data_IF_701617439924
#
_entry.id   IF_701617439924
#
_cell.length_a   1.000
_cell.length_b   1.000
_cell.length_c   1.000
_cell.angle_alpha   90.00
_cell.angle_beta   90.00
_cell.angle_gamma   90.00
#
_symmetry.space_group_name_H-M   'P 1'
#
loop_
_entity.id
_entity.type
_entity.pdbx_description
1 polymer ?
#
# COMPACT_ATOMS: atom_id res chain seq x y z
N UNK A 1 -11.06 -16.12 52.07
CA UNK A 1 -10.07 -17.12 50.86
C UNK A 1 -10.52 -17.02 49.37
N UNK A 2 -9.45 -16.03 48.87
CA UNK A 2 -10.13 -15.40 47.36
C UNK A 2 -9.45 -16.69 46.43
N UNK A 3 -10.52 -17.18 45.54
CA UNK A 3 -10.58 -17.96 44.50
C UNK A 3 -9.91 -17.37 43.55
N UNK A 4 -8.80 -18.54 43.19
CA UNK A 4 -8.02 -17.71 41.89
C UNK A 4 -8.61 -18.63 41.06
N UNK A 5 -8.61 -17.62 39.92
CA UNK A 5 -9.13 -17.55 38.60
C UNK A 5 -8.13 -18.10 38.00
N UNK A 6 -8.79 -19.72 36.75
CA UNK A 6 -7.51 -20.29 36.47
C UNK A 6 -7.05 -19.17 34.94
N UNK A 7 -6.00 -19.35 35.21
CA UNK A 7 -5.01 -17.94 34.29
C UNK A 7 -5.11 -18.93 32.48
N UNK A 8 -5.81 -18.48 31.92
CA UNK A 8 -5.90 -18.71 30.13
C UNK A 8 -4.77 -18.95 29.52
N UNK A 9 -4.39 -19.88 29.37
CA UNK A 9 -3.10 -20.85 28.45
C UNK A 9 -3.40 -19.74 27.40
N UNK A 10 -2.02 -19.16 27.19
CA UNK A 10 -1.34 -18.47 25.78
C UNK A 10 -1.86 -19.33 24.68
N UNK A 11 -2.13 -19.53 23.28
CA UNK A 11 -2.50 -20.23 22.27
C UNK A 11 -0.87 -21.06 22.16
N UNK A 12 -1.04 -22.42 21.54
CA UNK A 12 0.68 -22.99 21.09
C UNK A 12 1.50 -22.07 20.41
N UNK A 13 2.30 -21.71 20.70
CA UNK A 13 3.76 -21.26 19.75
C UNK A 13 4.22 -22.17 19.09
N UNK A 14 4.49 -21.84 17.98
CA UNK A 14 5.29 -22.87 16.92
C UNK A 14 6.73 -22.62 16.92
N UNK A 15 7.62 -23.23 17.69
CA UNK A 15 9.43 -22.80 18.13
C UNK A 15 9.95 -23.85 16.97
N UNK A 16 10.92 -23.17 16.16
CA UNK A 16 11.97 -23.79 15.67
C UNK A 16 13.37 -24.00 16.59
N UNK A 17 13.66 -25.51 16.57
CA UNK A 17 14.74 -25.24 17.81
C UNK A 17 16.11 -26.05 16.39
N UNK A 18 17.12 -25.77 17.02
CA UNK A 18 18.57 -25.75 16.16
C UNK A 18 20.09 -25.88 16.87
N UNK A 19 20.10 -27.31 16.89
CA UNK A 19 21.19 -27.50 17.90
C UNK A 19 21.91 -28.94 16.81
N UNK A 20 23.10 -29.14 17.17
CA UNK A 20 23.44 -30.44 16.09
C UNK A 20 23.59 -31.66 17.40
N UNK A 21 23.22 -31.52 18.63
CA UNK A 21 23.29 -32.63 19.65
C UNK A 21 21.53 -33.06 19.47
N UNK A 22 21.63 -34.56 19.18
CA UNK A 22 20.16 -35.13 19.05
C UNK A 22 19.67 -35.19 20.51
N UNK A 23 20.52 -35.39 21.34
CA UNK A 23 19.75 -35.45 22.71
C UNK A 23 19.60 -34.38 23.06
N UNK A 24 20.38 -33.20 22.81
CA UNK A 24 19.67 -31.57 23.38
C UNK A 24 18.42 -31.11 22.34
N UNK A 25 18.30 -31.78 21.25
CA UNK A 25 17.20 -31.36 20.50
C UNK A 25 16.10 -32.06 21.42
N UNK A 26 15.80 -33.43 21.58
CA UNK A 26 15.16 -34.23 22.12
C UNK A 26 14.62 -33.91 23.66
N UNK A 27 15.57 -33.05 24.45
CA UNK A 27 15.42 -32.71 25.66
C UNK A 27 14.77 -30.90 25.67
N UNK A 28 15.38 -30.44 24.80
CA UNK A 28 13.71 -29.11 24.58
C UNK A 28 12.92 -29.11 23.88
N UNK A 29 13.08 -30.18 22.48
CA UNK A 29 11.57 -30.90 22.49
C UNK A 29 10.61 -31.19 23.35
N UNK A 30 11.22 -32.08 24.48
CA UNK A 30 10.01 -32.55 25.53
C UNK A 30 9.66 -31.15 26.20
N UNK A 31 10.43 -30.43 26.45
CA UNK A 31 10.46 -29.51 27.54
C UNK A 31 9.63 -28.13 26.85
N UNK A 32 9.36 -27.75 25.69
CA UNK A 32 9.11 -27.06 24.76
C UNK A 32 7.55 -27.41 24.96
N UNK A 33 7.35 -28.75 24.24
CA UNK A 33 5.98 -29.56 24.03
C UNK A 33 5.21 -29.39 25.72
N UNK A 34 5.88 -29.96 26.72
CA UNK A 34 4.91 -29.83 28.01
C UNK A 34 4.86 -28.59 28.37
N UNK A 35 5.65 -27.04 27.76
CA UNK A 35 4.70 -25.79 28.17
C UNK A 35 3.60 -25.57 27.53
N UNK A 36 3.53 -26.08 26.50
CA UNK A 36 2.20 -26.56 25.28
C UNK A 36 2.53 -25.19 24.36
N UNK A 37 3.77 -25.53 23.69
CA UNK A 37 4.47 -25.38 21.98
C UNK A 37 4.44 -26.25 21.21
N UNK A 38 4.15 -25.80 20.28
CA UNK A 38 4.56 -26.95 18.84
C UNK A 38 6.08 -26.56 18.48
N UNK A 39 6.59 -28.00 18.07
CA UNK A 39 8.20 -27.49 18.15
C UNK A 39 8.37 -28.30 16.93
N UNK A 40 9.30 -27.71 16.01
CA UNK A 40 9.91 -28.20 14.72
C UNK A 40 11.74 -28.41 15.44
N UNK A 41 12.25 -29.42 15.28
CA UNK A 41 13.59 -29.43 15.76
C UNK A 41 14.31 -29.89 13.97
N UNK A 42 15.45 -29.11 14.54
CA UNK A 42 16.59 -29.60 12.87
C UNK A 42 17.93 -29.46 13.55
N UNK A 43 18.53 -30.47 12.77
CA UNK A 43 20.18 -30.72 13.22
C UNK A 43 20.99 -29.71 12.32
N UNK A 44 20.55 -28.56 11.58
CA UNK A 44 21.65 -27.58 10.54
C UNK A 44 21.06 -26.76 10.26
N UNK A 45 21.65 -25.18 10.63
CA UNK A 45 21.21 -23.82 10.03
C UNK A 45 21.12 -24.16 8.32
N UNK A 46 20.99 -25.18 7.70
CA UNK A 46 20.51 -25.52 6.67
C UNK A 46 19.27 -26.11 6.15
N UNK A 47 19.08 -27.21 7.01
CA UNK A 47 17.58 -27.50 7.40
C UNK A 47 16.83 -26.85 8.35
N UNK A 48 17.00 -25.33 9.06
CA UNK A 48 16.59 -24.43 9.93
C UNK A 48 16.37 -23.19 8.20
N UNK A 49 16.82 -22.64 7.70
CA UNK A 49 16.62 -21.98 7.00
C UNK A 49 15.03 -22.59 5.40
N UNK A 50 15.50 -24.09 5.37
CA UNK A 50 14.51 -24.94 4.51
C UNK A 50 13.34 -24.57 5.45
N UNK A 51 13.31 -24.69 6.38
CA UNK A 51 12.10 -25.06 7.60
C UNK A 51 11.32 -23.88 7.17
N UNK A 52 12.08 -22.66 7.22
CA UNK A 52 11.40 -21.38 7.24
C UNK A 52 10.89 -20.77 6.14
N UNK A 53 11.36 -21.67 5.24
CA UNK A 53 10.47 -21.75 3.48
C UNK A 53 9.12 -22.11 3.89
N UNK A 54 8.87 -22.95 4.67
CA UNK A 54 7.86 -24.12 4.00
C UNK A 54 6.98 -23.42 4.70
N UNK A 55 7.24 -23.11 6.30
CA UNK A 55 6.36 -22.72 7.61
C UNK A 55 7.37 -21.82 8.28
N UNK A 56 6.38 -20.06 8.71
CA UNK A 56 7.24 -19.55 9.85
C UNK A 56 7.06 -19.74 11.10
N UNK A 57 7.80 -19.77 12.05
CA UNK A 57 7.80 -20.19 13.68
C UNK A 57 8.12 -18.50 13.88
N UNK A 58 7.38 -18.61 15.07
CA UNK A 58 7.00 -17.53 16.02
C UNK A 58 8.57 -17.65 16.55
N UNK A 59 9.34 -18.20 17.08
CA UNK A 59 10.43 -17.68 17.27
C UNK A 59 11.43 -19.21 17.03
N UNK A 60 12.74 -18.64 16.71
CA UNK A 60 13.84 -19.36 16.81
C UNK A 60 14.86 -19.56 17.78
N UNK A 61 15.30 -20.91 18.12
CA UNK A 61 15.88 -20.76 19.27
C UNK A 61 17.46 -22.03 18.46
N UNK A 62 18.40 -21.41 18.78
CA UNK A 62 19.49 -21.97 17.59
C UNK A 62 20.91 -22.53 18.88
N UNK A 63 21.48 -23.13 18.93
CA UNK A 63 23.06 -23.16 19.34
C UNK A 63 23.51 -21.96 18.54
N UNK A 64 25.10 -21.32 19.25
CA UNK A 64 25.85 -20.63 18.26
C UNK A 64 27.25 -21.92 17.84
N UNK A 65 27.65 -22.94 18.12
CA UNK A 65 28.20 -24.04 16.86
C UNK A 65 27.80 -24.66 16.87
N UNK A 66 27.22 -24.45 14.92
CA UNK A 66 27.01 -26.03 14.53
C UNK A 66 27.95 -26.33 13.44
N UNK A 67 28.03 -27.28 12.90
CA UNK A 67 28.93 -27.63 11.87
C UNK A 67 28.35 -26.72 10.63
N UNK A 68 28.93 -26.45 10.00
CA UNK A 68 28.89 -25.68 8.91
C UNK A 68 28.66 -24.46 8.42
N UNK A 69 27.41 -23.93 8.42
CA UNK A 69 27.30 -22.86 9.19
C UNK A 69 26.93 -22.29 10.25
N UNK A 70 27.34 -21.75 11.15
CA UNK A 70 27.29 -21.02 12.14
C UNK A 70 25.84 -20.48 12.72
N UNK A 71 25.64 -20.78 14.46
CA UNK A 71 24.08 -20.46 14.73
C UNK A 71 24.22 -18.56 14.25
N UNK A 72 25.36 -17.81 14.22
CA UNK A 72 25.40 -16.60 14.03
C UNK A 72 24.94 -15.60 12.51
N UNK A 73 25.55 -16.89 11.96
CA UNK A 73 25.32 -17.02 9.94
C UNK A 73 23.84 -16.87 9.96
N UNK A 74 23.46 -18.28 10.64
CA UNK A 74 22.15 -18.61 10.92
C UNK A 74 20.71 -17.28 11.03
N UNK A 75 21.42 -16.51 12.13
CA UNK A 75 20.63 -15.66 12.95
C UNK A 75 20.75 -14.08 11.94
N UNK A 76 21.87 -14.05 10.96
CA UNK A 76 22.01 -12.95 10.16
C UNK A 76 21.17 -13.11 9.46
N UNK A 77 21.11 -14.49 8.69
CA UNK A 77 20.50 -14.78 7.45
C UNK A 77 18.49 -14.38 7.90
N UNK A 78 18.64 -15.13 8.94
CA UNK A 78 17.04 -14.94 9.23
C UNK A 78 16.71 -13.75 9.55
N UNK A 79 17.34 -12.63 10.39
CA UNK A 79 17.30 -10.85 10.25
C UNK A 79 17.10 -10.48 8.92
N UNK A 80 17.84 -10.84 8.11
CA UNK A 80 17.74 -10.50 6.88
C UNK A 80 16.43 -10.62 5.70
N UNK A 81 15.32 -11.77 6.28
CA UNK A 81 14.09 -12.64 5.75
C UNK A 81 13.40 -11.75 6.37
N UNK A 82 13.41 -11.59 7.28
CA UNK A 82 12.71 -12.12 8.96
C UNK A 82 13.26 -11.25 10.24
N UNK A 83 13.08 -9.98 9.75
CA UNK A 83 13.26 -8.72 10.55
C UNK A 83 13.09 -8.78 12.12
N UNK A 84 11.61 -9.29 12.39
CA UNK A 84 10.52 -9.28 13.26
C UNK A 84 10.34 -10.74 13.82
N UNK A 85 11.03 -11.66 13.56
CA UNK A 85 11.38 -13.12 14.05
C UNK A 85 12.18 -12.98 15.10
N UNK A 86 12.07 -13.21 16.33
CA UNK A 86 13.01 -13.42 17.74
C UNK A 86 13.48 -14.86 17.70
N UNK A 87 15.03 -14.26 17.62
CA UNK A 87 16.10 -15.62 17.79
C UNK A 87 16.64 -15.73 18.74
N UNK A 88 16.61 -16.81 19.52
CA UNK A 88 17.54 -16.90 21.10
C UNK A 88 18.72 -17.84 20.96
N UNK A 89 19.85 -16.99 21.36
CA UNK A 89 20.83 -18.16 21.19
C UNK A 89 21.51 -18.89 22.05
N UNK A 90 21.70 -19.78 22.13
CA UNK A 90 22.39 -20.58 23.33
C UNK A 90 23.78 -20.97 22.67
N UNK A 91 24.59 -20.82 24.22
CA UNK A 91 26.06 -20.94 23.65
C UNK A 91 26.68 -21.88 25.12
N UNK A 92 27.63 -22.01 24.74
CA UNK A 92 28.75 -22.94 25.84
C UNK A 92 29.69 -22.07 26.61
N UNK A 93 30.26 -20.76 25.67
CA UNK A 93 31.30 -20.14 26.69
C UNK A 93 30.34 -18.79 27.01
N UNK A 94 30.82 -18.38 27.83
CA UNK A 94 30.81 -17.09 29.34
C UNK A 94 31.41 -16.00 28.94
N UNK A 95 32.02 -15.92 28.00
CA UNK A 95 32.66 -14.79 27.29
C UNK A 95 32.10 -13.75 26.42
N UNK A 96 32.18 -12.69 27.78
CA UNK A 96 31.55 -11.75 27.35
C UNK A 96 31.89 -10.35 26.34
N UNK A 97 32.98 -10.60 25.43
CA UNK A 97 32.99 -9.61 24.24
C UNK A 97 31.57 -9.82 23.37
N UNK A 98 31.57 -10.83 22.63
CA UNK A 98 29.99 -11.24 21.84
C UNK A 98 29.00 -10.38 21.95
N UNK A 99 28.68 -10.75 23.20
CA UNK A 99 27.34 -10.36 24.01
C UNK A 99 27.44 -8.86 23.43
N UNK A 100 28.03 -7.56 23.54
CA UNK A 100 27.68 -6.05 23.40
C UNK A 100 27.70 -6.41 21.49
N UNK A 101 28.59 -6.75 21.05
CA UNK A 101 28.03 -6.69 20.12
C UNK A 101 26.87 -7.49 19.08
N UNK A 102 26.43 -8.56 19.58
CA UNK A 102 25.04 -9.40 19.07
C UNK A 102 23.88 -8.53 19.77
N UNK A 103 24.14 -7.79 20.78
CA UNK A 103 22.51 -6.75 21.35
C UNK A 103 22.64 -5.51 20.80
N UNK A 104 23.90 -5.09 20.16
CA UNK A 104 23.96 -3.80 18.84
C UNK A 104 23.37 -4.52 17.62
N UNK A 105 23.22 -5.96 17.78
CA UNK A 105 22.67 -6.60 16.19
C UNK A 105 21.41 -7.25 16.31
N UNK A 106 21.24 -6.85 17.07
CA UNK A 106 19.30 -7.30 17.44
C UNK A 106 19.20 -8.55 17.59
N UNK A 107 19.21 -8.72 18.75
CA UNK A 107 19.34 -10.46 18.83
C UNK A 107 18.51 -10.53 19.78
N UNK A 108 17.38 -10.86 20.40
CA UNK A 108 16.57 -11.19 21.16
C UNK A 108 17.21 -11.27 22.83
N UNK A 109 17.96 -12.42 23.09
CA UNK A 109 18.62 -12.48 23.94
C UNK A 109 19.25 -13.98 23.71
N UNK A 110 20.81 -13.98 24.76
CA UNK A 110 21.86 -15.09 24.86
C UNK A 110 21.11 -16.38 26.03
N UNK A 111 21.85 -16.99 26.05
CA UNK A 111 21.34 -17.68 27.17
C UNK A 111 22.98 -18.94 27.20
N UNK A 112 23.07 -18.95 28.32
CA UNK A 112 24.63 -19.80 28.95
C UNK A 112 24.22 -20.86 29.32
N UNK A 113 24.81 -22.16 28.58
CA UNK A 113 24.88 -22.96 28.56
C UNK A 113 26.05 -23.88 29.52
N UNK A 114 25.28 -24.36 31.25
CA UNK A 114 24.15 -24.70 31.46
C UNK A 114 23.54 -23.54 31.77
N UNK A 115 22.15 -23.87 31.17
CA UNK A 115 20.80 -22.70 31.80
C UNK A 115 19.59 -24.02 32.51
N UNK A 116 19.13 -22.80 33.41
CA UNK A 116 17.79 -23.61 33.84
C UNK A 116 16.63 -23.29 33.15
N UNK A 117 15.88 -24.51 33.12
CA UNK A 117 14.91 -24.72 32.46
C UNK A 117 13.84 -23.64 32.63
N UNK A 118 13.45 -23.32 33.66
CA UNK A 118 12.65 -22.24 34.00
C UNK A 118 12.91 -21.11 33.61
N UNK A 119 14.30 -20.42 33.32
CA UNK A 119 15.18 -19.39 32.91
C UNK A 119 15.02 -19.01 31.38
N UNK A 120 14.86 -20.33 30.53
CA UNK A 120 14.81 -20.90 29.39
C UNK A 120 13.15 -19.90 29.07
N UNK A 121 12.06 -20.84 29.69
CA UNK A 121 10.87 -20.61 29.36
C UNK A 121 10.32 -18.97 29.91
N UNK A 122 10.96 -18.30 30.84
CA UNK A 122 10.84 -17.08 30.87
C UNK A 122 11.26 -16.02 29.37
N UNK A 123 12.71 -16.67 29.10
CA UNK A 123 13.31 -15.87 27.83
C UNK A 123 12.48 -16.17 26.60
N UNK A 124 12.04 -17.29 26.48
CA UNK A 124 11.00 -17.50 25.32
C UNK A 124 9.56 -16.98 25.33
N UNK A 125 8.94 -17.06 26.73
CA UNK A 125 7.60 -16.09 26.92
C UNK A 125 8.20 -14.73 26.91
N UNK A 126 9.09 -14.37 27.66
CA UNK A 126 9.41 -13.23 26.97
C UNK A 126 9.48 -12.43 25.50
N UNK A 127 10.37 -13.54 24.92
CA UNK A 127 10.12 -13.16 23.39
C UNK A 127 8.87 -13.52 22.88
N UNK A 128 8.44 -14.86 22.79
CA UNK A 128 7.17 -14.76 21.83
C UNK A 128 6.26 -13.49 22.53
N UNK A 129 6.05 -13.21 23.57
CA UNK A 129 5.54 -11.78 24.23
C UNK A 129 5.33 -10.50 23.51
N UNK A 130 7.26 -10.37 22.98
CA UNK A 130 7.50 -9.61 21.79
C UNK A 130 7.40 -9.48 20.07
N UNK A 131 7.21 -10.48 19.85
CA UNK A 131 6.92 -11.11 18.50
C UNK A 131 5.72 -11.81 18.13
N UNK A 132 4.97 -11.83 19.30
CA UNK A 132 3.69 -11.95 19.20
C UNK A 132 3.14 -10.43 18.35
N UNK A 133 2.66 -10.80 16.99
CA UNK A 133 1.38 -9.74 17.19
C UNK A 133 0.71 -9.70 17.71
N UNK A 134 0.36 -8.41 18.67
CA UNK A 134 -0.61 -8.71 20.28
C UNK A 134 -1.47 -9.80 19.71
N UNK A 135 -2.01 -10.95 20.29
CA UNK A 135 -2.54 -11.84 19.84
C UNK A 135 -3.65 -10.91 20.77
N UNK A 136 -4.42 -10.67 19.78
CA UNK A 136 -5.66 -9.67 20.28
C UNK A 136 -6.06 -9.79 21.77
N UNK A 137 -5.17 -9.24 22.78
CA UNK A 137 -6.00 -8.26 23.72
C UNK A 137 -6.82 -7.66 22.51
N UNK A 138 -7.86 -7.19 22.29
CA UNK A 138 -8.40 -6.39 21.47
C UNK A 138 -8.08 -5.21 22.64
N UNK A 139 -7.42 -4.35 21.96
CA UNK A 139 -7.01 -2.87 22.58
C UNK A 139 -8.41 -2.69 22.44
N UNK A 140 -9.05 -1.92 23.89
CA UNK A 140 -9.95 -2.01 24.63
C UNK A 140 -10.55 -1.00 23.24
N UNK A 141 -10.10 -0.23 22.67
CA UNK A 141 -9.90 0.81 21.21
C UNK A 141 -9.16 -0.08 20.00
N UNK A 142 -9.41 -0.98 19.23
CA UNK A 142 -9.07 -1.21 17.92
C UNK A 142 -9.20 0.71 16.98
N UNK A 143 -10.37 1.38 17.76
CA UNK A 143 -10.55 2.49 17.00
C UNK A 143 -9.39 3.65 16.31
N UNK A 144 -8.58 3.54 16.91
CA UNK A 144 -7.48 4.13 16.22
C UNK A 144 -7.05 3.61 14.66
N UNK A 145 -7.67 2.18 14.02
CA UNK A 145 -7.23 1.71 12.99
C UNK A 145 -8.59 1.42 11.96
N UNK A 146 -10.04 1.54 12.97
CA UNK A 146 -11.31 1.68 12.08
C UNK A 146 -11.25 1.55 10.53
N UNK A 147 -10.72 2.22 9.97
CA UNK A 147 -10.36 2.91 8.92
C UNK A 147 -9.67 1.93 7.55
N UNK A 148 -9.06 1.24 8.61
CA UNK A 148 -7.96 0.03 7.79
C UNK A 148 -8.32 -1.46 7.74
N UNK A 149 -8.98 -1.67 6.56
CA UNK A 149 -9.74 -3.09 6.56
C UNK A 149 -8.38 -3.86 6.14
N UNK A 150 -8.48 -5.04 6.59
CA UNK A 150 -7.30 -5.80 6.00
C UNK A 150 -7.46 -7.75 6.91
N UNK A 151 -6.97 -8.69 6.19
CA UNK A 151 -7.16 -9.74 6.72
C UNK A 151 -5.68 -10.36 6.55
N UNK A 152 -4.91 -9.76 6.02
CA UNK A 152 -3.62 -10.13 5.40
C UNK A 152 -2.57 -9.75 6.60
N UNK A 153 -1.78 -11.14 6.43
CA UNK A 153 -0.15 -11.05 7.54
C UNK A 153 0.36 -10.15 7.56
N UNK A 154 0.53 -9.34 6.69
CA UNK A 154 2.18 -8.41 5.70
C UNK A 154 1.26 -7.00 6.69
N UNK A 155 -0.18 -6.89 6.40
CA UNK A 155 -0.59 -5.59 6.83
C UNK A 155 -0.80 -5.59 8.58
N UNK A 156 -1.03 -6.85 8.95
CA UNK A 156 -0.88 -6.82 10.18
C UNK A 156 0.02 -6.60 11.37
N UNK A 157 1.55 -7.07 10.47
CA UNK A 157 2.61 -6.75 11.13
C UNK A 157 2.77 -5.46 10.90
N UNK A 158 2.64 -4.17 9.88
CA UNK A 158 2.70 -3.24 9.35
C UNK A 158 2.23 -2.49 10.49
N UNK A 159 0.77 -2.95 10.61
CA UNK A 159 0.18 -2.24 11.70
C UNK A 159 0.74 -2.48 13.35
N UNK A 160 1.19 -3.36 13.80
CA UNK A 160 1.65 -3.45 14.59
C UNK A 160 2.74 -2.74 15.17
N UNK A 161 3.81 -2.42 14.05
CA UNK A 161 4.93 -1.52 13.48
C UNK A 161 4.12 0.17 13.81
N UNK A 162 3.04 0.15 12.73
CA UNK A 162 3.01 1.66 12.59
C UNK A 162 2.38 1.65 14.53
N UNK A 163 1.56 1.22 15.29
CA UNK A 163 0.88 1.52 16.53
C UNK A 163 2.76 1.83 17.19
N UNK A 164 3.32 0.68 17.73
CA UNK A 164 4.53 1.20 18.16
C UNK A 164 5.25 2.21 18.00
N UNK A 165 5.23 2.99 16.54
CA UNK A 165 6.37 4.04 16.12
C UNK A 165 4.74 5.35 16.69
N UNK A 166 4.00 4.65 16.73
CA UNK A 166 2.75 6.13 17.34
C UNK A 166 3.08 6.63 18.64
N UNK A 167 3.61 5.87 19.70
CA UNK A 167 3.85 5.85 20.95
C UNK A 167 5.02 6.90 21.34
N UNK A 168 5.68 7.36 19.80
CA UNK A 168 7.07 7.93 20.08
C UNK A 168 6.69 9.36 19.12
N UNK A 169 7.49 10.53 19.13
CA UNK A 169 7.08 11.37 18.28
C UNK A 169 8.77 11.30 16.72
N UNK A 170 9.04 10.00 16.71
CA UNK A 170 9.80 10.04 15.69
C UNK A 170 8.89 10.50 14.34
N UNK A 171 9.76 10.99 13.32
CA UNK A 171 9.26 11.17 12.08
C UNK A 171 9.11 9.47 11.47
N UNK A 172 8.18 9.63 10.25
CA UNK A 172 7.95 8.17 10.09
C UNK A 172 7.25 8.65 8.11
N UNK A 173 8.18 7.76 7.30
CA UNK A 173 8.37 7.90 5.83
C UNK A 173 7.37 6.77 5.81
N UNK A 174 6.37 6.83 4.94
CA UNK A 174 5.67 5.90 4.70
C UNK A 174 5.72 5.85 3.06
N UNK A 175 5.98 5.13 2.52
CA UNK A 175 6.17 4.19 1.24
C UNK A 175 5.43 3.31 1.13
N UNK A 176 4.85 3.60 -0.15
CA UNK A 176 4.21 2.41 -0.75
C UNK A 176 3.28 3.20 -2.61
N UNK A 177 2.70 2.94 -3.16
CA UNK A 177 1.92 3.03 -4.22
C UNK A 177 1.01 3.53 -4.38
N UNK A 178 0.69 4.64 -5.50
CA UNK A 178 -0.34 5.53 -5.77
C UNK A 178 -1.54 4.14 -5.00
N UNK A 179 -2.73 4.77 -3.98
CA UNK A 179 -3.80 4.27 -3.93
C UNK A 179 -3.70 3.24 -2.97
N UNK A 180 -2.47 2.48 -2.42
CA UNK A 180 -1.82 2.01 -1.27
C UNK A 180 -2.69 1.93 -0.24
N UNK A 181 -3.41 2.94 -0.27
CA UNK A 181 -3.66 3.43 1.83
C UNK A 181 -2.64 4.61 2.95
N UNK A 182 -1.35 4.93 2.20
CA UNK A 182 -0.70 5.86 2.33
C UNK A 182 -1.46 6.70 3.46
N UNK A 183 -2.20 7.70 3.22
CA UNK A 183 -2.66 8.28 3.86
C UNK A 183 -3.99 8.05 5.17
N UNK A 184 -4.23 6.68 5.04
CA UNK A 184 -5.76 6.04 5.86
C UNK A 184 -4.52 5.61 6.99
N UNK A 185 -3.02 4.96 6.92
CA UNK A 185 -2.00 4.20 7.65
C UNK A 185 -1.70 5.69 8.44
N UNK A 186 -1.02 6.74 7.62
CA UNK A 186 -0.89 8.03 8.48
C UNK A 186 -1.65 8.58 9.48
N UNK A 187 -2.98 8.76 9.10
CA UNK A 187 -4.37 9.01 10.16
C UNK A 187 -4.66 7.86 10.85
N UNK A 188 -3.90 6.71 11.35
CA UNK A 188 -4.06 5.46 11.98
C UNK A 188 -3.04 6.08 13.03
N UNK A 189 -1.81 6.36 12.59
CA UNK A 189 -0.76 6.58 13.10
C UNK A 189 -0.54 7.86 14.24
N UNK A 190 -1.77 8.79 13.29
CA UNK A 190 -1.68 9.87 14.52
C UNK A 190 -3.33 9.46 15.91
N UNK A 191 -3.88 9.05 15.18
CA UNK A 191 -4.97 8.29 16.15
C UNK A 191 -4.45 7.54 17.60
N UNK A 192 -3.34 6.78 17.11
CA UNK A 192 -2.69 5.89 18.04
C UNK A 192 -1.51 6.62 18.72
N UNK A 193 -1.29 8.03 18.47
CA UNK A 193 -0.14 8.66 19.08
C UNK A 193 -0.94 9.59 20.78
N UNK A 194 0.10 9.56 21.62
CA UNK A 194 0.21 10.75 22.46
C UNK A 194 -1.34 12.43 21.69
N UNK A 195 -0.83 12.05 20.49
CA UNK A 195 -1.20 13.60 19.54
C UNK A 195 -2.80 13.40 18.99
N UNK A 196 -3.55 12.29 19.60
CA UNK A 196 -4.80 12.32 18.42
C UNK A 196 -5.64 12.88 18.88
N UNK A 197 -5.62 13.77 20.06
CA UNK A 197 -6.49 15.00 20.03
C UNK A 197 -6.66 16.06 19.72
N UNK A 198 -5.21 16.25 19.13
CA UNK A 198 -4.36 17.46 18.40
C UNK A 198 -4.85 17.41 17.13
N UNK A 199 -4.46 18.37 16.25
CA UNK A 199 -4.59 19.15 14.88
C UNK A 199 -3.93 17.44 13.69
N UNK A 200 -4.80 17.25 13.24
CA UNK A 200 -4.08 16.10 12.11
C UNK A 200 -4.37 17.09 10.74
N UNK A 201 -3.58 17.85 10.22
CA UNK A 201 -3.28 18.84 9.13
C UNK A 201 -2.72 17.78 7.97
N UNK A 202 -3.06 17.53 6.64
CA UNK A 202 -2.53 16.93 5.46
C UNK A 202 -2.02 17.69 4.39
N UNK A 203 -1.36 17.45 3.71
CA UNK A 203 -1.00 18.44 2.02
C UNK A 203 -0.25 17.52 1.42
N UNK A 204 -1.00 17.52 0.08
CA UNK A 204 -0.61 17.09 -0.82
C UNK A 204 0.97 17.78 -2.14
N UNK A 205 1.61 17.49 -1.76
CA UNK A 205 2.85 18.41 -2.36
C UNK A 205 2.84 18.99 -3.84
N UNK A 206 2.36 17.36 -4.68
CA UNK A 206 2.22 17.31 -5.88
C UNK A 206 0.66 17.72 -6.50
N UNK A 207 0.04 18.33 -5.92
CA UNK A 207 -1.44 18.86 -5.80
C UNK A 207 -1.64 20.18 -5.85
N UNK A 208 -0.37 21.26 -5.67
CA UNK A 208 -0.86 22.28 -5.44
C UNK A 208 0.71 23.09 -6.24
N UNK A 209 0.15 24.06 -7.22
CA UNK A 209 1.62 24.72 -8.03
C UNK A 209 2.55 25.20 -6.55
N UNK A 210 4.11 25.39 -7.37
CA UNK A 210 4.97 25.80 -6.69
C UNK A 210 4.97 26.92 -5.80
N UNK A 211 4.24 27.90 -5.80
CA UNK A 211 3.92 29.41 -5.87
C UNK A 211 3.57 29.36 -4.28
N UNK A 212 1.90 28.57 -4.69
CA UNK A 212 1.18 28.24 -3.83
C UNK A 212 1.29 27.33 -2.74
N UNK A 213 1.76 26.35 -3.08
CA UNK A 213 2.58 25.41 -2.21
C UNK A 213 3.22 26.67 -0.92
N UNK A 214 4.43 27.16 -1.05
CA UNK A 214 5.23 27.63 -0.44
C UNK A 214 4.16 28.63 0.97
N UNK A 215 3.43 29.77 -0.11
CA UNK A 215 2.39 30.24 1.08
C UNK A 215 1.56 29.20 1.56
N UNK A 216 1.09 27.90 1.02
CA UNK A 216 0.04 27.32 1.99
C UNK A 216 1.12 26.71 3.31
N UNK A 217 2.26 26.62 3.11
CA UNK A 217 2.95 25.27 4.24
C UNK A 217 3.40 26.28 4.94
N UNK A 218 4.23 27.29 5.07
CA UNK A 218 4.44 28.48 5.96
C UNK A 218 3.76 29.56 5.94
N UNK A 219 2.92 30.08 5.08
CA UNK A 219 2.11 31.36 5.40
C UNK A 219 2.86 32.71 4.98
N UNK A 220 2.15 33.39 4.93
CA UNK A 220 2.84 34.95 4.52
C UNK A 220 2.14 36.05 5.39
N UNK A 221 2.99 37.36 5.14
CA UNK A 221 2.50 38.23 5.54
C UNK A 221 1.93 39.39 4.44
N UNK A 222 1.44 40.48 4.42
CA UNK A 222 0.48 40.92 3.62
C UNK A 222 1.57 41.71 2.97
N UNK A 223 1.29 41.90 1.76
CA UNK A 223 2.02 42.40 0.90
C UNK A 223 3.34 41.51 0.51
N UNK A 224 3.78 40.55 0.88
CA UNK A 224 4.81 39.50 0.30
C UNK A 224 5.23 39.06 -1.17
N UNK A 225 3.89 39.18 -1.56
CA UNK A 225 3.83 39.24 -3.21
C UNK A 225 2.80 39.63 -3.39
N UNK A 226 2.41 40.24 -4.91
CA UNK A 226 1.55 40.89 -5.76
C UNK A 226 -0.04 40.65 -5.05
N UNK A 227 -0.12 39.55 -4.60
CA UNK A 227 -1.84 38.87 -4.36
C UNK A 227 -2.01 38.71 -3.49
N UNK A 228 -0.61 39.21 -2.45
CA UNK A 228 -0.54 39.02 -0.71
C UNK A 228 -1.86 39.97 -0.18
N UNK A 229 -3.32 40.18 -0.03
CA UNK A 229 -4.02 40.85 0.65
C UNK A 229 -3.91 41.00 2.40
N UNK A 230 -3.85 40.09 2.90
CA UNK A 230 -3.95 40.00 3.74
C UNK A 230 -2.87 38.73 4.64
N UNK A 231 -2.61 39.18 5.72
CA UNK A 231 -1.94 37.70 6.81
C UNK A 231 -2.45 36.68 6.29
N UNK A 232 -1.47 35.55 5.73
CA UNK A 232 -2.27 33.94 6.07
C UNK A 232 -1.26 33.28 7.05
N UNK A 233 -2.07 32.18 7.43
CA UNK A 233 -1.38 31.56 8.90
C UNK A 233 -1.10 30.32 8.00
N UNK A 234 0.37 29.30 7.92
CA UNK A 234 0.95 28.41 6.97
C UNK A 234 0.42 27.10 7.60
N UNK A 235 0.21 26.05 6.98
CA UNK A 235 0.05 24.59 7.65
C UNK A 235 0.77 23.91 8.81
N UNK A 236 2.29 24.71 8.69
CA UNK A 236 2.80 24.59 9.95
C UNK A 236 2.58 24.86 11.47
N UNK A 237 1.64 26.07 11.36
CA UNK A 237 0.87 27.22 12.47
C UNK A 237 -0.05 26.12 12.72
N UNK A 238 -0.49 25.87 11.63
CA UNK A 238 -2.30 25.19 11.70
C UNK A 238 -1.81 24.04 12.57
N UNK A 239 -0.93 23.24 12.09
CA UNK A 239 -0.62 21.73 12.37
C UNK A 239 0.24 21.62 13.98
N UNK A 240 0.18 23.09 14.75
CA UNK A 240 1.23 23.33 16.09
C UNK A 240 0.40 22.30 16.95
N UNK A 241 1.41 21.67 18.02
CA UNK A 241 0.98 20.60 18.69
C UNK A 241 0.49 19.21 18.61
N UNK A 242 0.58 19.56 17.04
CA UNK A 242 -0.33 18.08 16.15
C UNK A 242 0.16 17.42 15.56
N UNK A 243 -0.11 17.30 14.27
CA UNK A 243 0.85 15.85 13.26
C UNK A 243 0.55 16.74 11.74
N UNK A 244 1.41 16.82 11.38
CA UNK A 244 1.52 17.24 9.47
C UNK A 244 1.53 16.19 8.97
N UNK A 245 0.91 15.55 8.20
CA UNK A 245 1.06 14.72 6.97
C UNK A 245 1.42 15.68 5.48
N UNK A 246 2.74 15.36 5.23
CA UNK A 246 3.75 15.55 4.02
C UNK A 246 3.25 14.37 2.95
N UNK A 247 2.54 14.24 2.22
CA UNK A 247 1.27 13.64 1.28
C UNK A 247 2.46 13.82 -0.23
N UNK A 248 2.70 12.64 -0.72
CA UNK A 248 4.18 12.85 -2.23
C UNK A 248 4.90 13.72 -1.95
N UNK A 249 5.64 13.90 -0.88
CA UNK A 249 6.98 14.41 -0.63
C UNK A 249 8.48 14.82 -1.78
N UNK A 250 8.30 13.28 -1.95
CA UNK A 250 8.93 13.20 -3.82
C UNK A 250 8.69 13.62 -4.70
N UNK A 251 7.31 14.42 -4.77
CA UNK A 251 6.96 16.12 -5.72
C UNK A 251 7.29 17.13 -5.29
N UNK A 252 7.60 17.12 -4.36
CA UNK A 252 7.67 18.38 -3.88
C UNK A 252 9.15 18.86 -4.46
N UNK A 253 8.76 20.17 -5.39
CA UNK A 253 10.05 20.71 -5.50
C UNK A 253 10.89 21.33 -4.95
N UNK A 254 12.63 21.13 -5.74
CA UNK A 254 13.86 21.57 -4.56
C UNK A 254 14.03 22.69 -3.92
N UNK A 255 13.42 23.92 -4.28
CA UNK A 255 13.54 25.10 -3.34
C UNK A 255 12.72 24.74 -2.22
N UNK A 256 11.62 24.39 -2.17
CA UNK A 256 10.74 23.58 -1.13
C UNK A 256 11.31 23.09 -0.11
N UNK A 257 12.18 21.91 -0.08
CA UNK A 257 13.40 21.09 0.15
C UNK A 257 13.94 21.81 0.87
N UNK A 258 14.67 23.11 0.68
CA UNK A 258 15.28 23.75 1.91
C UNK A 258 14.64 24.30 2.80
N UNK A 259 13.60 25.00 2.57
CA UNK A 259 12.60 25.87 3.51
C UNK A 259 12.35 24.18 4.20
N UNK A 260 11.80 23.61 3.88
CA UNK A 260 11.69 22.64 5.27
C UNK A 260 12.12 21.99 5.21
N UNK A 261 13.91 21.14 5.36
CA UNK A 261 14.93 20.95 5.87
C UNK A 261 14.96 22.51 6.96
N UNK A 262 15.24 23.53 7.01
CA UNK A 262 15.50 24.22 7.36
C UNK A 262 14.24 24.39 9.04
N UNK A 263 13.14 24.54 8.63
CA UNK A 263 11.60 24.48 9.67
C UNK A 263 12.14 22.89 10.46
N UNK A 264 12.50 21.82 9.89
CA UNK A 264 12.42 20.34 10.79
C UNK A 264 13.95 20.82 11.22
N UNK A 265 14.75 21.62 11.22
CA UNK A 265 16.16 21.30 12.11
C UNK A 265 15.89 22.96 12.92
N UNK A 266 14.85 23.73 12.69
CA UNK A 266 15.13 24.86 13.93
C UNK A 266 13.76 25.00 15.06
N UNK A 267 12.65 23.50 14.12
CA UNK A 267 11.48 23.99 14.41
C UNK A 267 10.68 24.93 15.03
N UNK A 268 10.98 25.46 13.83
CA UNK A 268 10.56 27.17 13.60
C UNK A 268 10.35 26.98 12.80
N UNK A 269 8.99 28.23 11.95
CA UNK A 269 8.78 28.93 10.86
C UNK A 269 8.39 30.18 10.39
N UNK A 270 9.43 30.46 9.45
CA UNK A 270 8.97 31.97 9.06
C UNK A 270 8.12 32.21 7.59
N UNK A 271 6.91 32.92 8.05
CA UNK A 271 6.07 33.06 6.98
C UNK A 271 7.00 33.86 5.95
N UNK A 272 6.13 33.63 4.37
CA UNK A 272 7.25 34.59 3.54
C UNK A 272 6.41 36.14 3.31
N UNK A 273 7.77 36.40 3.32
CA UNK A 273 7.62 37.99 3.68
C UNK A 273 8.08 38.70 5.32
N UNK A 274 8.08 37.68 6.48
CA UNK A 274 8.34 38.20 7.74
C UNK A 274 10.08 37.72 8.08
N UNK A 275 9.97 38.95 9.07
CA UNK A 275 11.57 38.43 9.56
C UNK A 275 11.77 38.07 10.63
N UNK A 276 10.59 37.99 11.28
CA UNK A 276 10.64 36.66 12.76
C UNK A 276 10.32 35.68 12.43
N UNK A 277 10.81 34.56 12.42
CA UNK A 277 10.29 33.28 12.88
C UNK A 277 9.58 32.49 13.92
N UNK A 278 8.17 31.54 13.68
CA UNK A 278 7.65 31.56 15.26
C UNK A 278 8.10 29.98 15.51
N UNK A 279 7.77 30.19 16.65
CA UNK A 279 8.56 28.36 16.57
C UNK A 279 6.93 27.82 16.92
N UNK A 280 7.40 26.10 16.87
CA UNK A 280 6.20 25.18 16.21
C UNK A 280 6.89 24.05 17.14
N UNK A 281 5.74 23.10 17.46
CA UNK A 281 5.81 21.72 17.62
C UNK A 281 5.16 21.06 16.78
N UNK A 282 5.42 20.38 16.01
CA UNK A 282 4.90 19.26 15.09
C UNK A 282 5.18 18.20 14.52
N UNK A 283 4.84 16.86 14.99
CA UNK A 283 4.93 15.70 14.49
C UNK A 283 4.98 15.41 12.86
N UNK A 284 6.07 15.44 12.15
CA UNK A 284 5.83 15.35 10.94
C UNK A 284 5.84 13.67 10.04
N UNK A 285 4.90 13.66 9.09
CA UNK A 285 5.11 11.91 8.87
C UNK A 285 4.75 12.82 7.30
N UNK A 286 5.62 11.61 6.34
CA UNK A 286 5.90 11.87 5.27
C UNK A 286 5.40 10.98 4.75
N UNK A 287 4.51 10.81 3.02
CA UNK A 287 4.24 9.71 2.30
C UNK A 287 4.98 9.84 1.13
N UNK A 288 5.20 9.07 0.26
CA UNK A 288 5.73 8.67 -1.32
C UNK A 288 5.43 7.43 -2.00
N UNK A 289 5.00 7.95 -3.14
CA UNK A 289 5.51 6.68 -3.93
C UNK A 289 6.29 6.75 -5.21
N UNK A 290 7.46 7.67 -5.03
CA UNK A 290 8.64 7.58 -5.66
C UNK A 290 9.36 6.94 -5.06
N UNK A 291 10.23 6.18 -5.81
CA UNK A 291 12.12 6.14 -5.42
C UNK A 291 12.62 7.32 -4.96
N UNK A 292 13.04 7.87 -3.48
CA UNK A 292 13.73 8.46 -2.92
C UNK A 292 15.35 8.33 -3.29
N UNK A 293 15.80 7.02 -3.43
CA UNK A 293 17.14 6.97 -3.82
C UNK A 293 17.23 7.34 -5.16
N UNK A 294 16.71 6.64 -5.74
CA UNK A 294 16.69 7.41 -7.88
C UNK A 294 16.54 9.03 -7.72
N UNK A 295 15.58 9.44 -7.13
CA UNK A 295 15.37 10.98 -6.80
C UNK A 295 16.58 11.72 -6.29
N UNK A 296 17.34 10.97 -5.25
CA UNK A 296 18.67 11.56 -5.01
C UNK A 296 19.92 11.53 -5.81
N UNK A 297 19.79 10.42 -6.88
CA UNK A 297 20.78 10.55 -7.49
C UNK A 297 20.43 11.09 -8.48
N UNK A 298 19.24 11.31 -8.61
CA UNK A 298 19.09 12.76 -10.49
C UNK A 298 18.95 14.26 -9.50
N UNK A 299 19.24 14.47 -8.61
CA UNK A 299 19.39 15.97 -7.96
C UNK A 299 18.48 16.35 -7.88
N UNK A 300 17.22 15.93 -7.79
CA UNK A 300 15.64 15.62 -7.92
C UNK A 300 15.21 15.93 -6.14
N UNK A 301 15.81 15.19 -5.14
CA UNK A 301 15.52 14.67 -3.64
C UNK A 301 16.96 15.51 -3.07
N UNK A 302 16.91 16.30 -2.04
CA UNK A 302 18.10 16.00 -1.08
C UNK A 302 18.24 15.07 -0.51
N UNK A 303 19.59 14.74 -0.13
CA UNK A 303 19.87 13.92 1.00
C UNK A 303 19.91 14.25 2.30
N UNK A 304 20.15 15.34 2.60
CA UNK A 304 20.08 15.79 3.78
C UNK A 304 18.56 16.14 4.85
N UNK A 305 17.54 16.50 3.69
CA UNK A 305 16.18 16.51 3.85
C UNK A 305 15.80 14.77 3.89
N UNK A 306 16.26 13.67 3.20
CA UNK A 306 15.95 12.49 3.49
C UNK A 306 16.39 11.83 4.67
N UNK A 307 17.48 11.91 5.36
CA UNK A 307 17.99 11.43 6.52
C UNK A 307 17.25 11.98 7.90
N UNK A 308 16.45 13.43 7.49
CA UNK A 308 15.97 14.05 8.55
C UNK A 308 14.16 13.61 8.62
N UNK A 309 13.91 13.07 7.19
CA UNK A 309 12.36 12.33 7.30
C UNK A 309 12.34 10.83 7.42
N UNK A 310 13.42 9.97 7.00
CA UNK A 310 13.80 8.81 6.98
C UNK A 310 14.14 8.02 8.44
N UNK A 311 13.18 8.58 9.84
CA UNK A 311 14.03 7.81 10.57
C UNK A 311 13.54 6.50 10.97
N UNK A 312 12.15 6.41 10.69
CA UNK A 312 11.25 5.06 10.87
C UNK A 312 10.55 5.03 9.15
N UNK A 313 11.02 4.00 8.19
CA UNK A 313 10.30 3.68 7.37
C UNK A 313 8.87 2.57 7.27
N UNK A 314 7.84 2.73 7.05
CA UNK A 314 6.85 1.49 6.95
C UNK A 314 6.92 1.31 5.39
N UNK A 315 6.60 0.21 4.82
CA UNK A 315 6.45 -0.15 3.28
C UNK A 315 4.65 -0.43 3.42
N UNK A 316 4.15 -0.15 2.38
CA UNK A 316 2.67 -0.23 2.15
C UNK A 316 2.78 -1.38 1.26
N UNK A 317 2.34 -2.47 1.67
CA UNK A 317 2.08 -4.00 0.47
C UNK A 317 0.95 -3.25 -0.24
N UNK A 318 1.48 -3.96 -2.09
CA UNK A 318 0.40 -3.53 -2.68
C UNK A 318 -0.21 -4.30 -2.59
N UNK A 319 -2.14 -3.86 -3.22
CA UNK A 319 -2.80 -4.81 -3.44
C UNK A 319 -3.00 -6.47 -4.06
N UNK A 320 -1.60 -6.34 -5.15
CA UNK A 320 -1.33 -7.52 -5.64
C UNK A 320 -0.47 -8.36 -4.53
N UNK A 321 0.19 -7.85 -3.95
CA UNK A 321 0.82 -8.48 -3.03
C UNK A 321 0.10 -9.15 -1.58
N UNK A 322 -1.44 -8.09 -0.77
CA UNK A 322 -2.64 -9.07 -0.21
C UNK A 322 -3.94 -9.05 -1.07
N UNK A 323 -3.60 -10.08 -1.98
CA UNK A 323 -4.98 -10.74 -2.87
C UNK A 323 -5.92 -10.98 -1.99
N UNK A 324 -5.55 -11.24 -0.90
CA UNK A 324 -6.57 -11.63 0.36
C UNK A 324 -8.11 -10.77 0.26
N UNK A 325 -6.88 -9.83 0.99
CA UNK A 325 -7.77 -8.35 0.89
C UNK A 325 -9.14 -8.22 0.04
N UNK A 326 -8.16 -8.56 -1.06
CA UNK A 326 -9.57 -8.15 -2.48
C UNK A 326 -10.88 -8.19 -1.98
N UNK A 327 -11.57 -9.63 -2.18
CA UNK A 327 -13.07 -10.08 -1.74
C UNK A 327 -13.45 -8.95 -0.05
N UNK A 328 -12.66 -8.69 0.64
CA UNK A 328 -12.78 -8.09 1.89
C UNK A 328 -13.11 -6.96 1.86
N UNK A 329 -12.36 -6.13 1.29
CA UNK A 329 -12.30 -4.78 0.28
C UNK A 329 -13.40 -4.49 -0.72
N UNK A 330 -13.67 -5.20 -1.26
CA UNK A 330 -14.65 -5.20 -2.04
C UNK A 330 -16.32 -5.50 -1.58
N UNK A 331 -16.81 -6.62 -1.05
CA UNK A 331 -18.02 -6.27 -0.20
C UNK A 331 -17.95 -5.20 1.30
N UNK A 332 -16.86 -5.03 1.85
CA UNK A 332 -17.01 -3.73 2.59
C UNK A 332 -17.45 -2.17 1.78
N UNK A 333 -16.43 -1.98 0.63
CA UNK A 333 -17.04 -0.68 -0.29
C UNK A 333 -18.38 -0.75 -0.76
N UNK A 334 -18.68 -1.78 -1.72
CA UNK A 334 -20.21 -2.33 -1.73
C UNK A 334 -21.32 -1.87 -0.70
N UNK A 335 -20.80 -2.34 0.59
CA UNK A 335 -21.93 -2.28 1.84
C UNK A 335 -21.96 -0.68 1.94
N UNK A 336 -20.84 -0.26 2.15
CA UNK A 336 -21.10 1.25 2.45
C UNK A 336 -21.44 2.25 0.78
N UNK A 337 -21.30 1.97 -0.41
CA UNK A 337 -21.71 2.52 -1.62
C UNK A 337 -23.31 2.23 -1.35
N UNK A 338 -23.34 1.00 -1.44
CA UNK A 338 -25.23 0.59 -1.40
C UNK A 338 -26.01 0.97 -0.63
N UNK A 339 -25.86 1.60 0.69
CA UNK A 339 -26.23 2.44 1.74
C UNK A 339 -26.28 4.18 0.97
N UNK A 340 -25.21 4.52 0.75
CA UNK A 340 -24.84 5.38 0.32
C UNK A 340 -25.46 6.18 -1.05
N UNK A 341 -26.08 4.79 -2.19
CA UNK A 341 -26.78 5.12 -3.43
C UNK A 341 -28.35 4.68 -2.95
N UNK A 342 -28.37 4.27 -1.70
CA UNK A 342 -30.10 3.91 -1.63
C UNK A 342 -30.19 2.60 -2.62
N UNK A 343 -29.01 1.81 -2.78
CA UNK A 343 -29.49 0.53 -3.46
C UNK A 343 -29.76 -1.15 -2.67
N UNK A 344 -30.20 -1.85 -3.46
CA UNK A 344 -30.38 -3.15 -2.77
C UNK A 344 -29.40 -3.93 -3.11
N UNK A 345 -28.07 -4.45 -3.02
CA UNK A 345 -27.32 -4.62 -3.50
C UNK A 345 -26.95 -5.81 -2.25
N UNK A 346 -27.17 -7.24 -2.06
CA UNK A 346 -26.36 -8.66 -1.35
C UNK A 346 -24.91 -8.75 -1.66
N UNK A 347 -24.20 -8.40 -2.66
CA UNK A 347 -22.94 -9.12 -3.19
C UNK A 347 -22.49 -8.98 -4.27
N UNK A 348 -21.30 -9.73 -4.45
CA UNK A 348 -20.66 -10.25 -5.77
C UNK A 348 -20.95 -11.58 -6.40
N UNK A 349 -21.38 -12.13 -7.27
CA UNK A 349 -21.66 -13.35 -7.72
C UNK A 349 -20.29 -13.73 -8.03
N UNK A 350 -20.23 -15.31 -7.52
CA UNK A 350 -18.44 -15.96 -7.12
C UNK A 350 -17.61 -15.54 -8.40
N UNK A 351 -17.93 -15.71 -9.55
CA UNK A 351 -17.01 -15.20 -10.79
C UNK A 351 -16.56 -14.13 -10.54
N UNK A 352 -17.91 -13.11 -10.41
CA UNK A 352 -17.40 -11.09 -10.80
C UNK A 352 -16.36 -11.30 -9.09
N UNK A 353 -16.41 -12.18 -8.24
CA UNK A 353 -15.21 -12.41 -7.26
C UNK A 353 -14.48 -12.59 -7.62
N UNK A 354 -13.97 -14.10 -8.18
CA UNK A 354 -13.33 -13.99 -8.80
C UNK A 354 -12.16 -13.25 -9.76
N UNK A 355 -13.14 -12.69 -10.52
CA UNK A 355 -12.27 -11.55 -11.28
C UNK A 355 -11.84 -10.76 -10.89
N UNK A 356 -12.52 -9.98 -9.53
CA UNK A 356 -11.75 -8.98 -8.79
C UNK A 356 -10.38 -9.62 -8.22
N UNK A 357 -10.49 -10.85 -7.35
CA UNK A 357 -9.70 -11.38 -6.66
C UNK A 357 -8.28 -11.92 -7.72
N UNK A 358 -7.98 -11.92 -8.80
CA UNK A 358 -7.31 -12.26 -9.95
C UNK A 358 -6.62 -10.81 -10.91
N UNK A 359 -7.52 -9.66 -10.44
CA UNK A 359 -6.47 -8.71 -11.37
C UNK A 359 -5.77 -8.30 -11.14
N UNK A 360 -4.64 -7.14 -11.66
CA UNK A 360 -3.40 -6.97 -11.25
C UNK A 360 -3.76 -5.35 -10.30
N UNK A 361 -4.55 -4.54 -10.67
CA UNK A 361 -4.58 -3.42 -9.67
C UNK A 361 -3.41 -2.55 -9.46
N UNK A 362 -2.74 -1.79 -10.89
CA UNK A 362 -2.12 -1.06 -10.55
C UNK A 362 -2.59 0.38 -9.84
N UNK A 363 -3.55 0.42 -9.66
CA UNK A 363 -4.26 1.64 -8.86
C UNK A 363 -4.26 1.08 -7.29
N UNK A 364 -4.35 -0.19 -6.88
CA UNK A 364 -4.12 -0.21 -5.73
C UNK A 364 -5.78 -0.53 -5.35
N UNK A 365 -6.05 -0.05 -3.95
CA UNK A 365 -6.89 -0.01 -3.46
C UNK A 365 -8.34 1.29 -3.79
N UNK A 366 -7.01 2.12 -4.03
CA UNK A 366 -8.19 3.36 -5.20
C UNK A 366 -9.24 2.95 -6.22
N UNK A 367 -7.95 2.18 -7.30
CA UNK A 367 -8.98 1.68 -8.28
C UNK A 367 -9.80 0.43 -8.04
N UNK A 368 -9.60 -0.28 -7.01
CA UNK A 368 -10.61 -1.21 -6.42
C UNK A 368 -12.02 -0.30 -6.33
N UNK A 369 -11.82 0.38 -5.37
CA UNK A 369 -12.85 1.62 -4.58
C UNK A 369 -13.85 2.16 -6.20
N UNK A 370 -12.82 2.75 -6.89
CA UNK A 370 -13.64 3.46 -8.45
C UNK A 370 -14.30 2.05 -8.55
N UNK A 371 -13.87 1.04 -9.31
CA UNK A 371 -14.61 -0.24 -9.77
C UNK A 371 -15.95 -0.53 -8.95
N UNK A 372 -15.32 -0.99 -7.73
CA UNK A 372 -16.85 -0.97 -7.09
C UNK A 372 -17.85 0.17 -7.03
N UNK A 373 -17.71 1.25 -7.30
CA UNK A 373 -18.63 2.17 -7.42
C UNK A 373 -19.47 2.48 -8.67
N UNK A 374 -18.54 2.15 -9.52
CA UNK A 374 -18.83 2.20 -11.00
C UNK A 374 -19.96 0.87 -11.28
N UNK A 375 -19.76 0.01 -10.64
CA UNK A 375 -20.29 -1.50 -10.32
C UNK A 375 -21.87 -1.22 -9.99
N UNK A 376 -21.51 -0.73 -8.42
CA UNK A 376 -22.70 -0.24 -7.72
C UNK A 376 -23.43 0.52 -8.54
N UNK A 377 -23.25 2.10 -9.00
CA UNK A 377 -24.13 2.44 -9.43
C UNK A 377 -24.48 2.24 -10.82
N UNK A 378 -23.93 1.29 -11.52
CA UNK A 378 -25.12 0.56 -12.95
C UNK A 378 -25.68 -1.07 -12.14
N UNK A 379 -25.27 -1.56 -11.29
CA UNK A 379 -26.26 -2.60 -10.83
C UNK A 379 -27.86 -2.56 -10.58
N UNK A 380 -28.06 -3.48 -11.64
CA UNK A 380 -30.04 -2.98 -11.48
C UNK A 380 -30.61 -4.84 -10.93
N UNK A 381 -29.36 -5.60 -10.26
CA UNK A 381 -29.84 -6.90 -10.02
C UNK A 381 -29.39 -6.84 -8.22
N UNK A 382 -29.93 -7.38 -7.05
CA UNK A 382 -29.08 -7.60 -6.04
C UNK A 382 -27.67 -7.99 -5.83
N UNK A 383 -27.74 -8.92 -6.72
CA UNK A 383 -25.89 -9.92 -7.11
C UNK A 383 -25.32 -9.05 -7.92
N UNK A 384 -24.03 -8.49 -8.23
CA UNK A 384 -23.53 -7.92 -9.19
C UNK A 384 -23.25 -9.39 -10.27
N UNK A 385 -23.43 -8.65 -10.78
CA UNK A 385 -22.83 -10.11 -12.10
C UNK A 385 -21.67 -9.78 -13.04
N UNK A 386 -20.69 -11.21 -13.10
CA UNK A 386 -19.57 -10.75 -13.28
C UNK A 386 -19.41 -9.92 -15.10
N UNK A 387 -20.55 -9.67 -16.07
CA UNK A 387 -19.83 -8.71 -17.21
C UNK A 387 -20.00 -7.66 -16.31
N UNK A 388 -20.50 -6.94 -15.28
CA UNK A 388 -20.80 -5.53 -15.44
C UNK A 388 -19.45 -5.57 -14.75
N UNK A 389 -18.41 -6.19 -13.41
CA UNK A 389 -17.11 -5.84 -12.98
C UNK A 389 -15.98 -6.15 -14.33
N UNK A 390 -16.41 -7.01 -15.23
CA UNK A 390 -15.22 -7.18 -16.42
C UNK A 390 -15.41 -5.85 -17.63
N UNK A 391 -16.53 -5.16 -17.63
CA UNK A 391 -17.05 -3.75 -17.67
C UNK A 391 -16.06 -2.65 -17.69
N UNK A 392 -16.29 -2.51 -15.68
CA UNK A 392 -15.35 -2.17 -15.49
C UNK A 392 -14.18 -1.92 -15.15
N UNK A 393 -13.60 -3.08 -15.26
CA UNK A 393 -11.93 -3.64 -15.40
C UNK A 393 -11.39 -3.24 -16.78
N UNK A 394 -12.07 -2.85 -17.75
CA UNK A 394 -11.28 -2.87 -19.17
C UNK A 394 -11.62 -1.28 -19.03
N UNK A 395 -9.88 -0.81 -18.45
CA UNK A 395 -9.01 0.74 -19.00
C UNK A 395 -8.57 -0.71 -20.28
N UNK A 396 -8.16 -0.12 -21.68
CA UNK A 396 -8.53 -1.09 -22.96
C UNK A 396 -7.20 -2.29 -22.90
N UNK A 397 -8.57 -3.49 -22.91
CA UNK A 397 -7.70 -4.67 -22.85
C UNK A 397 -7.27 -4.85 -24.40
N UNK A 398 -5.99 -4.61 -24.54
CA UNK A 398 -5.71 -5.09 -25.83
C UNK A 398 -6.32 -6.34 -25.84
N UNK A 399 -7.44 -6.78 -26.44
CA UNK A 399 -8.48 -8.03 -26.77
C UNK A 399 -6.89 -8.76 -27.46
N UNK A 400 -6.45 -9.79 -26.65
CA UNK A 400 -5.84 -11.04 -27.52
C UNK A 400 -7.30 -11.58 -28.69
N UNK A 401 -7.29 -10.90 -29.68
CA UNK A 401 -7.83 -10.92 -30.61
C UNK A 401 -7.25 -11.71 -31.68
N UNK A 402 -7.18 -13.51 -31.66
CA UNK A 402 -6.18 -13.57 -32.91
C UNK A 402 -6.25 -12.70 -34.02
N UNK A 403 -5.15 -13.05 -34.95
CA UNK A 403 -4.43 -12.15 -36.14
C UNK A 403 -5.69 -12.10 -37.03
N UNK A 404 -6.41 -12.80 -37.05
CA UNK A 404 -7.69 -12.47 -38.06
C UNK A 404 -8.62 -12.02 -37.42
N UNK A 405 -8.94 -12.09 -36.39
CA UNK A 405 -10.24 -11.14 -35.45
C UNK A 405 -9.41 -9.76 -35.43
N UNK A 406 -8.54 -9.27 -35.06
CA UNK A 406 -7.41 -8.08 -34.78
C UNK A 406 -7.63 -7.87 -36.59
N UNK A 407 -6.88 -7.86 -37.48
CA UNK A 407 -6.82 -7.29 -38.70
C UNK A 407 -8.51 -7.74 -39.51
N UNK A 408 -9.50 -8.47 -39.36
CA UNK A 408 -10.69 -8.26 -39.41
C UNK A 408 -11.52 -6.78 -38.80
N UNK A 409 -11.24 -6.37 -37.71
CA UNK A 409 -11.36 -5.47 -36.92
C UNK A 409 -10.87 -3.90 -37.50
N UNK A 410 -9.79 -3.98 -37.00
CA UNK A 410 -8.96 -3.00 -38.07
C UNK A 410 -9.66 -2.73 -39.52
N UNK A 411 -9.83 -3.66 -40.51
CA UNK A 411 -10.21 -3.79 -41.74
C UNK A 411 -11.60 -3.16 -41.58
N UNK A 412 -12.44 -3.66 -40.89
CA UNK A 412 -13.78 -2.56 -40.91
C UNK A 412 -14.06 -1.33 -40.04
N UNK A 413 -12.97 -1.18 -39.59
CA UNK A 413 -12.97 0.40 -38.91
C UNK A 413 -12.49 1.19 -39.82
N UNK A 414 -11.77 1.29 -40.32
CA UNK A 414 -11.01 1.99 -41.31
C UNK A 414 -11.67 2.20 -43.05
N UNK A 415 -12.24 0.78 -43.53
CA UNK A 415 -13.27 0.94 -43.57
C UNK A 415 -14.33 1.71 -43.44
N UNK A 416 -15.38 2.29 -42.50
CA UNK A 416 -16.26 2.59 -41.56
C UNK A 416 -15.33 4.19 -42.02
N UNK A 417 -14.25 4.50 -41.70
CA UNK A 417 -13.52 5.58 -41.38
C UNK A 417 -13.51 6.36 -42.90
N UNK A 418 -13.49 5.79 -44.08
CA UNK A 418 -12.83 6.15 -44.80
C UNK A 418 -14.64 6.92 -45.85
N UNK A 419 -15.63 5.45 -45.51
CA UNK A 419 -16.93 5.96 -46.34
C UNK A 419 -17.35 7.20 -45.37
N UNK A 420 -17.14 7.81 -44.31
CA UNK A 420 -17.73 8.66 -43.56
C UNK A 420 -17.03 10.09 -43.58
N UNK A 421 -15.68 9.71 -43.95
CA UNK A 421 -14.80 10.85 -44.73
C UNK A 421 -15.39 11.36 -46.22
N UNK A 422 -15.63 10.14 -47.00
CA UNK A 422 -16.32 10.50 -48.43
C UNK A 422 -17.77 10.56 -48.38
N UNK A 423 -18.58 10.74 -47.61
CA UNK A 423 -20.34 10.79 -47.15
C UNK A 423 -20.73 9.83 -48.35
N UNK A 424 -20.35 8.21 -47.63
CA UNK A 424 -20.59 7.40 -48.70
C UNK A 424 -20.52 7.09 -50.41
N UNK A 425 -19.70 7.74 -50.32
CA UNK A 425 -18.64 7.53 -51.95
C UNK A 425 -17.89 6.89 -52.30
N UNK A 426 -18.24 5.73 -52.45
CA UNK A 426 -17.18 4.45 -52.63
C UNK A 426 -15.61 4.80 -53.72
N UNK A 427 -16.16 5.78 -54.51
CA UNK A 427 -15.21 5.71 -55.57
C UNK A 427 -13.95 6.69 -54.87
N UNK A 428 -13.93 7.87 -54.32
CA UNK A 428 -13.31 8.78 -53.36
C UNK A 428 -12.89 7.56 -52.46
N UNK A 429 -13.53 7.11 -51.78
CA UNK A 429 -13.04 5.72 -50.41
C UNK A 429 -11.73 4.86 -51.06
N UNK A 430 -12.09 4.40 -52.20
CA UNK A 430 -11.32 3.98 -53.07
C UNK A 430 -10.18 4.30 -53.13
N UNK A 431 -10.10 5.40 -54.14
CA UNK A 431 -8.79 6.46 -54.30
C UNK A 431 -8.44 6.79 -52.80
N UNK A 432 -8.83 6.97 -51.87
CA UNK A 432 -8.19 7.31 -50.71
C UNK A 432 -7.74 5.89 -50.15
N UNK A 433 -8.30 4.49 -50.10
CA UNK A 433 -7.53 3.48 -49.86
C UNK A 433 -6.53 2.86 -50.96
N UNK A 434 -6.06 3.48 -52.12
CA UNK A 434 -5.32 3.47 -53.09
C UNK A 434 -5.47 1.52 -53.87
N UNK A 435 -6.93 1.44 -53.88
CA UNK A 435 -7.43 0.31 -54.03
C UNK A 435 -8.19 0.81 -55.42
N UNK A 436 -8.73 -0.68 -56.18
CA UNK A 436 -9.54 -0.65 -56.79
C UNK A 436 -10.90 -0.62 -56.80
N UNK A 437 -11.68 0.25 -57.49
CA UNK A 437 -13.19 0.12 -56.81
C UNK A 437 -13.90 -0.90 -56.63
N UNK A 438 -13.51 -1.91 -57.93
CA UNK A 438 -14.06 -3.55 -57.30
C UNK A 438 -13.62 -4.41 -56.22
N UNK A 439 -12.56 -3.89 -55.87
CA UNK A 439 -11.71 -4.42 -54.66
C UNK A 439 -12.36 -4.10 -53.40
N UNK A 440 -12.33 -2.83 -53.35
CA UNK A 440 -13.17 -1.69 -52.45
C UNK A 440 -14.57 -2.62 -51.87
N UNK A 441 -14.87 -2.87 -53.24
CA UNK A 441 -16.91 -3.01 -53.00
C UNK A 441 -16.75 -4.41 -52.68
N UNK A 442 -15.50 -5.90 -52.61
CA UNK A 442 -15.31 -7.34 -51.94
C UNK A 442 -15.40 -7.25 -50.66
N UNK A 443 -14.43 -6.19 -50.37
CA UNK A 443 -13.96 -5.58 -48.98
C UNK A 443 -15.65 -5.49 -48.21
N UNK A 444 -16.22 -4.27 -48.53
CA UNK A 444 -17.23 -3.62 -48.22
C UNK A 444 -18.37 -5.11 -48.06
N UNK A 445 -18.41 -5.23 -49.29
CA UNK A 445 -19.48 -7.10 -49.00
C UNK A 445 -18.53 -7.95 -47.98
N UNK A 446 -17.25 -8.21 -47.52
CA UNK A 446 -17.07 -9.21 -47.02
C UNK A 446 -17.12 -8.72 -44.72
N UNK A 447 -17.43 -7.41 -44.84
CA UNK A 447 -17.31 -7.01 -43.72
C UNK A 447 -19.09 -6.42 -43.84
N UNK A 448 -19.88 -6.64 -44.66
CA UNK A 448 -21.17 -6.30 -44.33
C UNK A 448 -21.70 -4.97 -43.95
N UNK A 449 -20.74 -3.81 -44.62
CA UNK A 449 -21.09 -2.48 -44.61
C UNK A 449 -22.23 -2.29 -46.24
N UNK A 450 -22.67 -1.57 -46.12
CA UNK A 450 -23.12 -0.77 -46.86
C UNK A 450 -23.56 0.78 -47.12
N UNK A 451 -22.81 0.89 -48.89
CA UNK A 451 -22.58 2.71 -48.97
C UNK A 451 -23.46 3.26 -48.41
N UNK A 452 -24.70 3.44 -49.12
CA UNK A 452 -26.22 4.03 -48.37
C UNK A 452 -26.13 4.32 -47.14
N UNK A 453 -25.89 3.91 -45.80
CA UNK A 453 -26.02 4.42 -44.92
C UNK A 453 -24.82 5.30 -44.26
N UNK A 454 -24.30 5.76 -45.21
CA UNK A 454 -23.08 6.84 -45.23
C UNK A 454 -23.64 8.22 -45.84
N UNK A 455 -24.46 8.01 -46.71
CA UNK A 455 -25.02 9.25 -47.46
C UNK A 455 -25.87 9.78 -46.41
N UNK A 456 -25.61 11.33 -46.42
CA UNK A 456 -26.43 12.32 -45.56
C UNK A 456 -27.93 12.42 -46.48
N UNK A 457 -28.86 12.17 -46.23
CA UNK A 457 -30.39 12.57 -46.54
C UNK A 457 -29.99 14.06 -46.75
N UNK A 458 -30.09 14.41 -48.00
CA UNK A 458 -29.83 15.96 -48.29
C UNK A 458 -31.19 16.10 -49.22
N UNK A 459 -32.30 15.90 -48.51
CA UNK A 459 -33.67 16.77 -49.10
C UNK A 459 -35.27 16.45 -48.53
N UNK A 460 -35.33 17.32 -46.91
CA UNK A 460 -36.39 17.36 -46.76
C UNK A 460 -36.60 18.94 -46.25
N UNK A 461 -36.52 19.89 -47.19
CA UNK A 461 -37.05 20.87 -47.39
C UNK A 461 -37.25 21.79 -48.46
N UNK A 462 -38.41 20.90 -49.14
CA UNK A 462 -39.23 22.64 -49.77
C UNK A 462 -40.59 21.93 -50.17
N UNK A 463 -41.92 22.16 -49.10
CA UNK A 463 -43.30 22.10 -49.63
C UNK A 463 -43.51 22.52 -48.28
N UNK A 464 -44.03 23.93 -48.46
CA UNK A 464 -44.92 24.96 -48.02
C UNK A 464 -45.11 25.91 -48.95
N UNK A 465 -46.50 25.98 -49.50
CA UNK A 465 -46.74 26.98 -50.14
C UNK A 465 -47.74 27.80 -49.21
N UNK A 466 -47.73 29.47 -49.81
CA UNK A 466 -48.63 30.33 -49.57
C UNK A 466 -48.50 31.21 -50.81
N UNK A 467 -48.74 31.75 -51.77
CA UNK A 467 -50.30 31.94 -51.83
C UNK A 467 -49.66 33.94 -52.37
N UNK A 468 -50.14 34.71 -53.35
CA UNK A 468 -50.95 35.70 -53.60
C UNK A 468 -49.98 36.98 -54.84
N UNK A 469 -50.67 37.28 -55.62
CA UNK A 469 -50.67 38.45 -56.13
C UNK A 469 -49.04 38.39 -57.38
N UNK A 470 -49.50 39.05 -58.67
CA UNK A 470 -50.64 39.28 -59.41
C UNK A 470 -49.94 39.25 -60.57
#
# INVERSE_FOLDING_TARGET
MPSSAPTRAAPPARILVVDDDADMLRLLSLRLKAAGHDVVAVGSAEAALAQLDIARPQLVLSDVRLPGRDGLALFDEVRARHPSLPVILLTAHGTIPDAVEATSRGVFTYLTKPYDGKELLEKIAQALALSAPAVAQPHADEDWRTEIVSRSHRMTDLLSEAYMVAQSDASVLLRGDSGSGKELLARAIHRASPRAARPFVAVNCGAIPEALLESELFGHVKGAFTDAVSNHKGLFQAADGGTLLLDEIGDMPPALQVKLLRVLQERAVRPVGASQATPIDVRIISATHRDLEAAMASAQFREDLYYRLNVVSLVLPTLAERREDIALLANHFLDRLSRKYDKRLSGFAPEALKALTTAAWPGNVRQLYNVVEQVCALSTTPLVPLTLVQRALRTPSTQVLSFAEARQRFEREYLVGLLKMTDGNVADAARLAQRNRTEFYRLLQKHALTPGQFKQDAGDADDVVDERHE
#
